data_IF_623844164538
#
_entry.id   IF_623844164538
#
_cell.length_a   1.000
_cell.length_b   1.000
_cell.length_c   1.000
_cell.angle_alpha   90.00
_cell.angle_beta   90.00
_cell.angle_gamma   90.00
#
_symmetry.space_group_name_H-M   'P 1'
#
loop_
_entity.id
_entity.type
_entity.pdbx_description
1 polymer ?
#
# COMPACT_ATOMS: atom_id res chain seq x y z
N UNK A 1 16.63 17.02 7.58
CA UNK A 1 16.39 15.54 6.73
C UNK A 1 15.70 14.28 7.50
N UNK A 2 17.13 13.87 7.91
CA UNK A 2 16.95 11.94 8.73
C UNK A 2 16.09 12.49 9.62
N UNK A 3 16.34 13.68 10.92
CA UNK A 3 15.25 13.90 12.04
C UNK A 3 13.47 14.31 11.61
N UNK A 4 13.37 14.74 10.50
CA UNK A 4 11.66 14.75 9.86
C UNK A 4 11.42 13.43 9.87
N UNK A 5 12.34 12.63 8.67
CA UNK A 5 11.93 11.10 8.29
C UNK A 5 11.77 10.34 9.59
N UNK A 6 12.43 10.30 10.72
CA UNK A 6 12.35 9.33 11.81
C UNK A 6 11.20 9.66 12.94
N UNK A 7 10.32 11.41 12.56
CA UNK A 7 9.25 12.14 13.32
C UNK A 7 8.27 11.38 12.76
N UNK A 8 8.07 11.56 11.00
CA UNK A 8 7.04 10.85 10.25
C UNK A 8 6.67 9.31 10.20
N UNK A 9 8.04 8.84 10.78
CA UNK A 9 7.61 7.11 10.78
C UNK A 9 7.44 6.98 12.24
N UNK A 10 7.79 8.26 13.63
CA UNK A 10 7.30 7.53 14.70
C UNK A 10 5.51 8.04 14.51
N UNK A 11 5.41 8.86 13.86
CA UNK A 11 3.77 9.28 14.13
C UNK A 11 2.76 7.98 12.96
N UNK A 12 3.29 7.31 12.00
CA UNK A 12 2.94 6.27 11.57
C UNK A 12 2.74 5.13 12.21
N UNK A 13 3.55 4.75 13.57
CA UNK A 13 3.45 3.63 14.07
C UNK A 13 1.80 3.25 14.80
N UNK A 14 1.09 4.33 15.36
CA UNK A 14 0.14 3.88 15.74
C UNK A 14 -1.14 3.69 14.97
N UNK A 15 -0.78 4.21 13.63
CA UNK A 15 -2.25 3.64 12.07
C UNK A 15 -1.67 2.51 11.97
N UNK A 16 -0.27 2.04 11.69
CA UNK A 16 -0.01 1.02 11.11
C UNK A 16 0.00 -0.75 12.01
N UNK A 17 0.15 -0.01 13.67
CA UNK A 17 0.16 -0.96 13.97
C UNK A 17 -1.53 -1.44 14.20
N UNK A 18 -2.52 -0.15 14.61
CA UNK A 18 -4.18 -0.24 14.21
C UNK A 18 -4.50 -1.07 13.12
N UNK A 19 -3.88 -1.01 11.64
CA UNK A 19 -3.99 -1.99 10.66
C UNK A 19 -3.72 -3.13 10.71
N UNK A 20 -2.41 -3.39 11.68
CA UNK A 20 -1.75 -4.69 11.68
C UNK A 20 -2.82 -5.44 12.33
N UNK A 21 -3.59 -4.63 13.72
CA UNK A 21 -4.51 -5.45 14.95
C UNK A 21 -5.54 -5.55 13.73
N UNK A 22 -6.26 -4.82 13.15
CA UNK A 22 -7.37 -5.56 12.26
C UNK A 22 -7.28 -6.28 11.35
N UNK A 23 -6.08 -6.15 10.09
CA UNK A 23 -6.16 -6.76 9.82
C UNK A 23 -5.95 -8.66 10.17
N UNK A 24 -4.63 -8.53 11.11
CA UNK A 24 -4.57 -9.84 11.60
C UNK A 24 -6.30 -10.60 12.35
N UNK A 25 -7.18 -9.51 12.57
CA UNK A 25 -8.32 -9.96 13.15
C UNK A 25 -9.10 -10.60 12.31
N UNK A 26 -8.78 -9.72 10.97
CA UNK A 26 -10.03 -10.01 9.66
C UNK A 26 -9.43 -11.26 8.92
N UNK A 27 -7.92 -11.80 9.48
CA UNK A 27 -7.38 -13.02 8.94
C UNK A 27 -8.18 -14.33 9.76
N UNK A 28 -7.86 -13.61 11.20
CA UNK A 28 -8.49 -14.79 12.34
C UNK A 28 -10.05 -15.12 11.87
N UNK A 29 -10.59 -14.08 11.79
CA UNK A 29 -12.40 -14.24 10.83
C UNK A 29 -11.74 -15.14 9.51
N UNK A 30 -11.18 -15.14 8.49
CA UNK A 30 -11.19 -15.67 7.32
C UNK A 30 -11.14 -17.44 7.72
N UNK A 31 -9.81 -17.23 8.74
CA UNK A 31 -9.50 -18.68 8.77
C UNK A 31 -10.39 -19.66 9.81
N UNK A 32 -11.04 -19.13 10.59
CA UNK A 32 -11.74 -19.75 11.73
C UNK A 32 -13.46 -20.02 10.63
N UNK A 33 -13.76 -19.32 10.01
CA UNK A 33 -14.75 -19.38 8.89
C UNK A 33 -14.74 -20.22 7.91
N UNK A 34 -13.23 -20.88 7.30
CA UNK A 34 -13.12 -21.43 6.35
C UNK A 34 -13.35 -20.87 4.98
N UNK A 35 -13.08 -19.36 4.88
CA UNK A 35 -13.78 -18.98 4.00
C UNK A 35 -12.91 -18.75 2.64
N UNK A 36 -13.52 -19.90 1.61
CA UNK A 36 -12.91 -19.61 0.48
C UNK A 36 -12.03 -19.07 -0.38
N UNK A 37 -10.97 -18.84 -0.80
CA UNK A 37 -9.65 -18.34 -1.33
C UNK A 37 -9.69 -17.83 -2.32
N UNK A 38 -11.57 -17.78 -2.91
CA UNK A 38 -11.73 -16.93 -4.05
C UNK A 38 -12.46 -15.38 -3.50
N UNK A 39 -12.06 -15.52 -2.34
CA UNK A 39 -13.50 -14.41 -1.61
C UNK A 39 -11.67 -14.07 -1.19
N UNK A 40 -10.93 -14.06 -0.62
CA UNK A 40 -9.26 -13.48 -0.39
C UNK A 40 -9.23 -13.02 -1.13
N UNK A 41 -9.13 -13.46 -2.28
CA UNK A 41 -8.57 -13.21 -3.78
C UNK A 41 -9.45 -11.82 -4.37
N UNK A 42 -10.89 -11.91 -4.11
CA UNK A 42 -11.79 -10.63 -4.23
C UNK A 42 -11.39 -9.62 -3.65
N UNK A 43 -10.93 -9.87 -2.28
CA UNK A 43 -10.76 -8.40 -1.17
C UNK A 43 -9.08 -8.33 -1.94
N UNK A 44 -8.33 -9.00 -2.04
CA UNK A 44 -7.13 -8.65 -2.52
C UNK A 44 -7.22 -7.40 -3.80
N UNK A 45 -8.07 -8.01 -4.73
CA UNK A 45 -8.29 -7.48 -6.14
C UNK A 45 -9.50 -6.15 -5.79
N UNK A 46 -9.99 -5.89 -4.37
CA UNK A 46 -10.33 -4.22 -4.12
C UNK A 46 -9.61 -3.49 -3.43
N UNK A 47 -8.94 -4.73 -2.64
CA UNK A 47 -7.99 -3.52 -1.10
C UNK A 47 -6.62 -2.76 -1.97
N UNK A 48 -5.79 -3.98 -2.99
CA UNK A 48 -4.52 -3.26 -3.68
C UNK A 48 -4.82 -2.28 -4.57
N UNK A 49 -5.76 -2.17 -5.51
CA UNK A 49 -6.02 -0.81 -6.45
C UNK A 49 -6.72 0.46 -5.31
N UNK A 50 -7.08 0.13 -4.26
CA UNK A 50 -7.80 1.29 -3.38
C UNK A 50 -6.77 1.91 -2.96
N UNK A 51 -5.65 0.78 -2.55
CA UNK A 51 -3.90 1.26 -1.98
C UNK A 51 -3.77 2.07 -2.72
N UNK A 52 -3.60 1.92 -4.23
CA UNK A 52 -2.90 2.22 -5.52
C UNK A 52 -3.67 4.18 -5.21
N UNK A 53 -4.24 4.05 -5.58
CA UNK A 53 -5.54 5.44 -5.05
C UNK A 53 -5.05 6.07 -4.21
N UNK A 54 -4.96 5.61 -3.02
CA UNK A 54 -5.29 6.68 -1.65
C UNK A 54 -3.53 7.31 -1.68
N UNK A 55 -2.35 5.97 -2.40
CA UNK A 55 -0.99 6.39 -2.09
C UNK A 55 -0.62 7.26 -3.46
N UNK A 56 -1.37 7.24 -4.11
CA UNK A 56 -1.06 8.14 -5.27
C UNK A 56 -1.35 9.64 -5.21
N UNK A 57 -2.77 9.54 -4.46
CA UNK A 57 -3.08 11.12 -3.84
C UNK A 57 -1.94 11.43 -2.88
N UNK A 58 -1.59 10.67 -2.06
CA UNK A 58 -1.07 11.16 -0.97
C UNK A 58 0.67 11.61 -1.46
N UNK A 59 1.07 10.62 -1.97
CA UNK A 59 2.26 11.13 -2.70
C UNK A 59 2.79 12.34 -3.99
N UNK A 60 1.52 12.42 -4.94
CA UNK A 60 0.96 13.71 -5.64
C UNK A 60 0.77 14.41 -4.70
N UNK A 61 -0.02 14.76 -3.94
CA UNK A 61 -0.14 15.92 -2.88
C UNK A 61 1.33 16.69 -2.42
N UNK A 62 1.99 15.77 -1.76
CA UNK A 62 2.72 15.94 -0.79
C UNK A 62 4.04 16.63 -1.68
N UNK A 63 4.11 15.99 -3.50
CA UNK A 63 5.14 16.79 -4.05
C UNK A 63 4.34 18.06 -4.27
N UNK A 64 2.89 18.39 -4.50
CA UNK A 64 2.65 19.63 -4.92
C UNK A 64 2.79 20.37 -3.74
N UNK A 65 2.96 20.05 -2.78
CA UNK A 65 2.75 21.32 -1.84
C UNK A 65 4.27 21.96 -1.66
N UNK A 66 5.25 20.86 -1.65
CA UNK A 66 6.77 20.88 -1.67
C UNK A 66 7.58 22.31 -2.85
N UNK A 67 7.06 21.68 -3.80
CA UNK A 67 7.30 22.18 -5.84
C UNK A 67 6.27 22.62 -6.56
N UNK A 68 6.38 23.83 -6.82
CA UNK A 68 5.67 24.22 -7.88
C UNK A 68 6.54 23.46 -9.42
N UNK A 69 6.33 22.37 -9.70
CA UNK A 69 7.19 21.38 -10.51
C UNK A 69 5.61 21.54 -11.56
N UNK A 70 6.76 20.99 -12.80
CA UNK A 70 5.58 20.47 -14.32
C UNK A 70 5.29 19.52 -14.27
N UNK A 71 3.97 19.53 -14.61
CA UNK A 71 2.73 18.21 -14.88
C UNK A 71 3.26 16.99 -14.59
N UNK A 72 4.17 16.77 -15.69
CA UNK A 72 4.67 15.62 -16.13
C UNK A 72 5.50 14.82 -15.10
N UNK A 73 6.18 15.78 -14.16
CA UNK A 73 7.16 15.10 -13.21
C UNK A 73 6.52 14.97 -12.12
N UNK A 74 5.17 15.78 -11.68
CA UNK A 74 4.32 15.30 -10.88
C UNK A 74 3.50 14.04 -11.10
N UNK A 75 3.59 13.82 -12.56
CA UNK A 75 2.41 12.25 -12.69
C UNK A 75 3.59 11.41 -12.40
N UNK A 76 5.08 11.54 -13.02
CA UNK A 76 6.09 10.56 -12.16
C UNK A 76 5.96 10.00 -11.30
N UNK A 77 6.30 10.89 -10.13
CA UNK A 77 6.21 11.02 -8.99
C UNK A 77 5.51 10.21 -8.22
N UNK A 78 4.29 10.35 -8.63
CA UNK A 78 2.81 10.03 -8.12
C UNK A 78 2.58 8.72 -8.57
N UNK A 79 2.75 8.28 -9.93
CA UNK A 79 3.05 6.84 -10.31
C UNK A 79 3.74 6.14 -9.77
N UNK A 80 5.11 6.45 -9.76
CA UNK A 80 6.21 5.63 -9.52
C UNK A 80 6.13 5.00 -7.88
N UNK A 81 5.95 6.52 -7.35
CA UNK A 81 5.94 6.47 -5.59
C UNK A 81 4.60 5.69 -5.81
N UNK A 82 3.39 5.74 -5.59
CA UNK A 82 2.11 4.67 -5.41
C UNK A 82 2.36 3.37 -6.19
N UNK A 83 2.53 2.83 -7.72
CA UNK A 83 2.36 2.03 -7.92
C UNK A 83 3.52 1.16 -7.13
N UNK A 84 5.00 1.43 -7.27
CA UNK A 84 5.91 0.84 -7.37
C UNK A 84 6.01 0.47 -5.70
N UNK A 85 5.40 1.40 -4.61
CA UNK A 85 5.05 1.07 -3.74
C UNK A 85 4.36 0.15 -3.14
N UNK A 86 3.09 0.06 -3.44
CA UNK A 86 1.82 -0.66 -3.49
C UNK A 86 2.54 -1.70 -3.89
N UNK A 87 2.86 -2.43 -5.33
CA UNK A 87 3.18 -3.06 -5.50
C UNK A 87 4.47 -3.97 -4.47
N UNK A 88 5.54 -3.05 -4.14
CA UNK A 88 6.71 -3.80 -3.00
C UNK A 88 5.49 -4.26 -1.68
N UNK A 89 4.92 -3.20 -0.91
CA UNK A 89 4.51 -3.71 0.01
C UNK A 89 3.10 -4.75 0.26
N UNK A 90 2.14 -5.13 -1.15
CA UNK A 90 1.55 -5.52 -1.06
C UNK A 90 1.58 -7.10 -1.61
N UNK A 91 2.54 -7.34 -2.96
CA UNK A 91 2.91 -7.95 -3.49
C UNK A 91 3.96 -9.24 -3.09
N UNK A 92 5.30 -8.32 -3.26
CA UNK A 92 7.03 -8.56 -3.41
C UNK A 92 6.97 -8.92 -1.82
N UNK A 93 6.96 -8.16 -0.78
CA UNK A 93 7.14 -8.48 0.88
C UNK A 93 6.47 -9.15 1.57
N UNK A 94 5.29 -9.77 1.29
CA UNK A 94 4.86 -10.69 1.74
C UNK A 94 4.59 -11.82 1.17
N UNK A 95 5.04 -12.12 -0.29
CA UNK A 95 5.61 -13.42 -0.94
C UNK A 95 6.77 -13.67 -0.06
N UNK A 96 8.12 -12.66 -0.25
CA UNK A 96 9.35 -13.16 0.34
C UNK A 96 9.42 -13.24 1.69
N UNK A 97 8.06 -12.92 2.96
CA UNK A 97 8.14 -13.13 4.25
C UNK A 97 7.13 -14.90 3.88
N UNK A 98 6.34 -14.99 3.25
CA UNK A 98 5.59 -16.31 3.01
C UNK A 98 6.83 -17.04 3.19
N UNK A 99 7.52 -16.79 1.88
CA UNK A 99 8.63 -18.07 1.15
C UNK A 99 9.58 -18.04 3.20
N UNK A 100 9.75 -16.93 3.31
CA UNK A 100 10.73 -17.40 4.50
C UNK A 100 10.35 -17.79 5.83
N UNK A 101 8.80 -18.04 5.74
CA UNK A 101 8.18 -18.75 6.86
C UNK A 101 7.87 -20.25 6.11
N UNK A 102 8.05 -20.59 5.00
CA UNK A 102 8.37 -21.69 4.26
C UNK A 102 6.78 -21.69 3.96
N UNK A 103 5.85 -21.27 3.53
CA UNK A 103 4.51 -20.78 3.39
C UNK A 103 4.90 -21.40 1.89
N UNK A 104 3.81 -22.21 1.40
CA UNK A 104 3.95 -22.45 -0.12
C UNK A 104 2.89 -21.06 -0.75
N UNK A 105 3.62 -20.39 -1.84
CA UNK A 105 2.94 -19.06 -2.06
C UNK A 105 3.22 -19.18 -3.87
N UNK A 106 2.13 -18.75 -4.36
CA UNK A 106 2.34 -18.42 -5.69
C UNK A 106 2.78 -16.91 -5.82
N UNK A 107 3.41 -16.40 -6.71
CA UNK A 107 4.02 -14.90 -7.19
C UNK A 107 3.46 -14.57 -7.94
N UNK A 108 2.06 -13.50 -7.36
CA UNK A 108 1.26 -12.69 -8.25
C UNK A 108 2.26 -11.40 -8.08
N UNK A 109 2.03 -10.56 -9.22
CA UNK A 109 2.68 -9.24 -9.48
C UNK A 109 1.79 -8.47 -10.01
N UNK A 110 0.52 -7.26 -9.31
CA UNK A 110 -0.29 -6.29 -10.12
C UNK A 110 -0.17 -5.77 -11.26
N UNK A 111 1.12 -5.25 -11.09
CA UNK A 111 1.34 -4.73 -12.46
C UNK A 111 1.79 -4.92 -13.92
N UNK A 112 1.88 -6.30 -14.18
CA UNK A 112 2.03 -6.84 -15.05
C UNK A 112 0.71 -8.11 -15.11
N UNK A 113 0.04 -8.55 -13.87
CA UNK A 113 -0.80 -9.36 -13.98
C UNK A 113 -2.00 -9.47 -14.86
N UNK A 114 -2.17 -10.70 -15.71
CA UNK A 114 -3.22 -10.37 -16.96
C UNK A 114 -4.42 -10.87 -16.24
N UNK A 115 -5.00 -11.73 -15.25
CA UNK A 115 -5.58 -12.19 -14.55
C UNK A 115 -6.88 -11.52 -14.48
N UNK A 116 -8.17 -11.56 -14.58
CA UNK A 116 -9.42 -10.85 -14.63
C UNK A 116 -9.90 -10.81 -13.63
N UNK A 117 -10.37 -9.73 -13.79
CA UNK A 117 -10.79 -9.30 -12.12
C UNK A 117 -12.32 -9.69 -12.19
N UNK A 118 -12.60 -10.27 -11.21
CA UNK A 118 -14.15 -10.82 -11.32
C UNK A 118 -15.31 -9.89 -11.02
N UNK A 119 -15.15 -8.36 -11.29
CA UNK A 119 -16.05 -7.26 -11.04
C UNK A 119 -16.09 -6.68 -12.06
N UNK A 120 -14.72 -6.39 -13.10
CA UNK A 120 -14.75 -5.24 -13.92
C UNK A 120 -14.52 -6.27 -15.40
N UNK A 121 -13.88 -8.23 -15.40
CA UNK A 121 -13.80 -8.16 -16.76
C UNK A 121 -12.78 -7.78 -17.21
N UNK A 122 -11.75 -7.32 -16.69
CA UNK A 122 -10.68 -6.50 -17.09
C UNK A 122 -9.70 -6.84 -16.68
N UNK A 123 -8.10 -6.79 -17.02
CA UNK A 123 -6.99 -7.59 -16.39
C UNK A 123 -6.70 -6.64 -15.61
N UNK A 124 -6.18 -7.04 -14.40
CA UNK A 124 -5.28 -6.28 -13.46
C UNK A 124 -4.88 -5.28 -13.27
N UNK A 125 -3.99 -5.09 -14.26
CA UNK A 125 -2.83 -4.20 -14.23
C UNK A 125 -3.50 -2.68 -15.07
N UNK A 126 -4.61 -3.20 -15.85
CA UNK A 126 -5.42 -2.20 -16.61
C UNK A 126 -6.01 -1.12 -14.94
N UNK A 127 -6.25 -2.02 -14.43
CA UNK A 127 -7.32 -1.23 -12.64
C UNK A 127 -6.27 -0.51 -12.31
N UNK A 128 -5.25 -1.00 -11.78
CA UNK A 128 -3.89 -0.94 -11.24
C UNK A 128 -3.76 0.53 -11.87
N UNK A 129 -3.36 1.19 -12.99
CA UNK A 129 -2.61 1.62 -13.18
C UNK A 129 -3.88 2.62 -13.80
N UNK A 130 -5.20 2.42 -14.02
CA UNK A 130 -6.28 3.33 -13.87
C UNK A 130 -6.27 3.93 -12.28
N UNK A 131 -6.52 3.32 -10.98
CA UNK A 131 -6.28 3.56 -9.81
C UNK A 131 -5.20 4.86 -9.74
N UNK A 132 -3.79 4.11 -10.04
CA UNK A 132 -2.38 5.17 -10.01
C UNK A 132 -3.48 6.61 -10.37
N UNK A 133 -3.59 6.69 -12.00
CA UNK A 133 -3.91 8.12 -12.44
C UNK A 133 -5.18 8.99 -11.69
N UNK A 134 -6.48 8.07 -11.14
CA UNK A 134 -7.31 8.57 -10.40
C UNK A 134 -6.42 9.02 -9.48
N UNK A 135 -5.81 8.93 -8.88
CA UNK A 135 -5.46 9.49 -7.74
C UNK A 135 -4.58 10.57 -7.42
N UNK A 136 -3.58 10.10 -8.45
CA UNK A 136 -2.81 11.44 -9.24
C UNK A 136 -3.61 12.98 -9.79
N UNK A 137 -4.94 12.37 -10.39
CA UNK A 137 -5.59 13.63 -10.24
C UNK A 137 -6.40 14.11 -8.93
N UNK A 138 -6.48 13.42 -8.21
CA UNK A 138 -7.55 13.61 -7.02
C UNK A 138 -6.16 14.60 -5.99
N UNK A 139 -5.19 14.12 -5.95
CA UNK A 139 -3.86 14.44 -5.55
C UNK A 139 -3.40 15.69 -5.62
N UNK A 140 -3.32 15.97 -7.21
CA UNK A 140 -3.29 17.39 -8.04
C UNK A 140 -4.08 18.26 -7.57
N UNK A 141 -4.99 17.89 -7.62
CA UNK A 141 -6.97 19.27 -7.63
C UNK A 141 -6.58 19.74 -5.74
N UNK A 142 -6.68 18.14 -5.01
CA UNK A 142 -6.90 18.46 -3.85
C UNK A 142 -6.09 18.11 -3.15
N UNK A 143 -5.06 18.84 -2.66
CA UNK A 143 -3.52 18.52 -1.86
C UNK A 143 -3.99 18.39 -0.39
N UNK A 144 -5.14 17.94 0.23
CA UNK A 144 -5.38 17.24 1.56
C UNK A 144 -4.76 16.05 1.41
N UNK A 145 -4.01 15.80 2.89
CA UNK A 145 -3.27 14.29 2.93
C UNK A 145 -3.30 13.77 4.02
N UNK A 146 -4.17 14.75 5.20
CA UNK A 146 -4.39 13.70 6.17
C UNK A 146 -5.26 12.36 6.41
N UNK A 147 -6.67 12.64 6.09
CA UNK A 147 -7.45 11.51 5.85
C UNK A 147 -7.41 10.82 4.81
N UNK A 148 -6.30 11.29 3.51
CA UNK A 148 -5.92 10.02 2.56
C UNK A 148 -4.87 9.01 3.28
N UNK A 149 -3.87 10.12 4.12
CA UNK A 149 -2.34 8.87 4.25
C UNK A 149 -3.07 8.22 5.34
N UNK A 150 -3.96 7.86 5.99
CA UNK A 150 -4.48 7.44 7.27
C UNK A 150 -5.19 6.34 6.61
N UNK A 151 -6.32 6.14 5.90
CA UNK A 151 -6.74 4.96 5.13
C UNK A 151 -5.74 4.32 3.99
N UNK A 152 -4.59 5.43 3.41
CA UNK A 152 -4.15 4.50 2.60
C UNK A 152 -3.24 3.33 3.53
N UNK A 153 -2.64 3.50 4.47
CA UNK A 153 -2.02 2.52 5.95
C UNK A 153 -2.56 1.96 6.26
N UNK A 154 -4.10 1.77 6.39
CA UNK A 154 -5.02 0.60 6.76
C UNK A 154 -5.15 -0.37 5.61
N UNK A 155 -5.74 0.28 4.44
CA UNK A 155 -5.95 -0.54 3.03
C UNK A 155 -5.03 -1.09 3.10
N UNK A 156 -3.49 -0.64 2.92
CA UNK A 156 -2.35 -1.03 2.24
C UNK A 156 -2.22 -2.16 3.10
N UNK A 157 -2.05 -2.65 4.67
CA UNK A 157 -2.14 -3.74 5.48
C UNK A 157 -3.13 -4.59 5.33
N UNK A 158 -4.51 -4.05 4.97
CA UNK A 158 -5.62 -5.16 4.62
C UNK A 158 -5.26 -6.04 3.03
N UNK A 159 -4.69 -4.90 2.01
CA UNK A 159 -4.14 -5.40 0.88
C UNK A 159 -3.21 -6.47 1.08
N UNK A 160 -1.92 -6.35 1.71
CA UNK A 160 -0.77 -6.99 2.08
C UNK A 160 -1.30 -8.59 2.88
N UNK A 161 -2.25 -8.44 3.64
CA UNK A 161 -2.65 -9.60 4.41
C UNK A 161 -3.83 -10.40 3.54
N UNK A 162 -4.67 -9.60 2.47
CA UNK A 162 -5.17 -10.84 1.27
C UNK A 162 -4.46 -10.69 0.61
N UNK A 163 -2.97 -10.98 0.41
CA UNK A 163 -2.55 -11.19 -0.37
C UNK A 163 -1.53 -12.82 0.14
N UNK A 164 -1.48 -12.60 1.52
CA UNK A 164 -1.38 -13.95 2.17
C UNK A 164 -2.53 -15.22 1.79
N UNK A 165 -3.75 -14.71 2.22
CA UNK A 165 -4.31 -15.77 2.21
C UNK A 165 -4.93 -15.86 0.50
N UNK A 166 -5.13 -14.76 -0.44
CA UNK A 166 -5.27 -14.99 -1.50
C UNK A 166 -4.35 -16.31 -2.15
N UNK A 167 -3.10 -16.23 -2.53
CA UNK A 167 -2.05 -16.34 -2.60
C UNK A 167 -0.91 -17.60 -2.27
N UNK A 168 -1.48 -17.96 -0.96
CA UNK A 168 -0.80 -18.87 -0.01
C UNK A 168 -1.38 -20.20 0.75
N UNK A 169 -0.91 -21.05 0.92
CA UNK A 169 -1.81 -21.86 1.13
C UNK A 169 -1.33 -22.27 2.93
N UNK A 170 -1.83 -22.08 4.15
CA UNK A 170 -1.11 -22.48 5.27
C UNK A 170 -2.06 -22.79 6.83
N UNK A 171 -1.58 -23.07 7.72
CA UNK A 171 -2.34 -23.21 8.97
C UNK A 171 -1.94 -21.70 9.49
N UNK A 172 -2.86 -20.70 9.09
CA UNK A 172 -2.60 -19.38 9.35
C UNK A 172 -2.80 -18.69 10.80
N UNK A 173 -3.77 -19.58 11.79
CA UNK A 173 -3.32 -19.23 13.55
C UNK A 173 -2.52 -19.37 14.00
N UNK A 174 -1.84 -20.67 14.07
CA UNK A 174 -0.34 -20.23 14.76
C UNK A 174 0.54 -19.46 14.19
N UNK A 175 0.26 -18.85 12.93
CA UNK A 175 1.46 -18.11 12.54
C UNK A 175 1.02 -16.38 12.52
N UNK A 176 -0.19 -15.86 13.01
CA UNK A 176 -1.46 -14.82 13.36
C UNK A 176 0.43 -14.09 14.06
N UNK A 177 1.26 -14.13 14.82
CA UNK A 177 1.24 -13.14 15.68
C UNK A 177 3.17 -12.96 15.10
N UNK A 178 3.77 -13.90 14.17
CA UNK A 178 4.51 -13.45 13.40
C UNK A 178 4.23 -12.48 12.47
N UNK A 179 3.25 -13.17 11.46
CA UNK A 179 2.59 -12.42 10.47
C UNK A 179 1.66 -10.83 10.92
N UNK A 180 1.75 -10.69 11.87
CA UNK A 180 1.52 -9.28 12.37
C UNK A 180 2.38 -8.35 12.63
N UNK A 181 4.44 -8.93 13.30
CA UNK A 181 5.39 -8.34 13.31
C UNK A 181 5.58 -8.00 11.32
N UNK A 182 5.56 -9.11 10.51
CA UNK A 182 5.90 -8.66 8.97
C UNK A 182 5.03 -8.01 8.54
N UNK A 183 3.65 -7.98 9.02
CA UNK A 183 2.11 -7.04 8.06
C UNK A 183 2.85 -5.75 8.29
N UNK A 184 3.51 -5.21 10.27
CA UNK A 184 3.64 -3.90 10.68
C UNK A 184 4.62 -3.79 9.84
N UNK A 185 5.75 -4.34 9.29
CA UNK A 185 6.96 -3.52 8.69
C UNK A 185 6.85 -4.09 7.69
N UNK A 186 6.00 -4.52 6.77
CA UNK A 186 5.93 -4.42 4.97
C UNK A 186 4.87 -3.37 4.79
N UNK A 187 4.49 -2.78 5.68
CA UNK A 187 3.75 -1.29 5.36
C UNK A 187 4.16 -0.30 5.87
N UNK A 188 4.46 -0.45 7.55
CA UNK A 188 5.38 1.21 7.70
C UNK A 188 6.79 1.56 7.20
N UNK A 189 7.34 0.69 6.93
CA UNK A 189 8.37 1.20 6.28
C UNK A 189 8.29 1.57 4.57
N UNK A 190 7.57 0.41 3.49
CA UNK A 190 7.15 1.53 2.58
C UNK A 190 6.45 2.36 2.37
N UNK A 191 5.54 2.67 2.99
CA UNK A 191 4.34 3.30 3.06
C UNK A 191 5.04 5.05 3.56
N UNK A 192 6.08 5.02 4.23
CA UNK A 192 6.52 6.32 4.85
C UNK A 192 7.88 6.13 3.80
N UNK A 193 8.11 5.63 3.45
CA UNK A 193 9.38 5.95 2.11
C UNK A 193 8.70 6.63 1.23
N UNK A 194 7.52 5.64 0.58
CA UNK A 194 6.82 5.98 -0.48
C UNK A 194 6.55 7.49 -0.45
N UNK A 195 5.70 8.05 0.82
CA UNK A 195 4.85 9.13 1.04
C UNK A 195 5.95 9.98 1.47
N UNK A 196 6.79 10.55 1.75
CA UNK A 196 7.47 11.75 2.78
C UNK A 196 8.89 11.14 1.68
N UNK A 197 9.28 10.46 2.02
CA UNK A 197 11.10 10.06 1.59
C UNK A 197 10.95 10.35 0.38
N UNK A 198 10.47 9.61 -0.65
CA UNK A 198 10.51 9.76 -2.42
C UNK A 198 9.70 10.91 -3.15
N UNK A 199 9.18 11.78 -2.94
CA UNK A 199 8.83 12.95 -3.26
C UNK A 199 9.49 13.87 -2.64
N UNK A 200 9.91 13.83 -1.40
CA UNK A 200 11.00 15.01 -1.35
C UNK A 200 12.65 14.93 -1.66
N UNK A 201 13.04 13.48 -2.06
CA UNK A 201 14.17 13.13 -2.80
C UNK A 201 14.19 14.23 -4.26
N UNK A 202 12.71 14.60 -4.56
CA UNK A 202 12.62 15.51 -6.31
C UNK A 202 12.35 17.08 -5.81
N UNK A 203 12.75 17.18 -3.97
CA UNK A 203 12.25 18.61 -4.21
C UNK A 203 13.93 18.88 -4.08
N UNK A 204 14.43 20.28 -5.04
CA UNK A 204 15.97 21.02 -4.50
C UNK A 204 15.30 21.88 -4.06
N UNK A 205 15.50 21.96 -2.18
CA UNK A 205 15.28 23.41 -1.92
C UNK A 205 14.87 23.14 -0.40
N UNK A 206 15.15 23.54 0.64
CA UNK A 206 14.44 23.55 1.66
C UNK A 206 13.07 23.54 1.68
N UNK A 207 11.98 22.73 2.36
CA UNK A 207 10.97 22.09 2.07
C UNK A 207 9.91 23.53 2.53
N UNK A 208 8.87 23.98 1.91
CA UNK A 208 8.08 24.99 2.70
C UNK A 208 7.64 24.40 4.09
N UNK A 209 7.57 25.36 5.13
CA UNK A 209 7.56 24.55 6.71
C UNK A 209 5.89 23.85 6.26
N UNK A 210 5.95 22.82 6.41
CA UNK A 210 4.89 22.73 6.62
C UNK A 210 3.72 22.84 8.38
N UNK A 211 3.01 23.99 8.19
CA UNK A 211 2.31 24.13 9.09
C UNK A 211 0.90 23.08 9.15
N UNK A 212 1.35 22.71 10.35
CA UNK A 212 0.01 21.71 11.70
C UNK A 212 -1.29 21.97 11.44
#
# INVERSE_FOLDING_TARGET
MLKRIGLELLHHIPFTAAGAVTGIAAMALVTLFNTPMNVSEALFFTFHPLHVVFSAMVTTAIFRRNKNSRLWLTIIVGYVGSVGVATLSDAIIPYLEGKSLQIDMEFHLPLISTEIMPYFNVPHWVIVNAAAIIGIIIGYFKPNTKFPHMIHVLISTWASLFGFTAFGTADWLPLLPVLFVFLFLAVWLPCCVSDIVFPLLWVKGEPAHAHH
#
